data_IF_930516678667
#
_entry.id   IF_930516678667
#
_cell.length_a   1.000
_cell.length_b   1.000
_cell.length_c   1.000
_cell.angle_alpha   90.00
_cell.angle_beta   90.00
_cell.angle_gamma   90.00
#
_symmetry.space_group_name_H-M   'P 1'
#
loop_
_entity.id
_entity.type
_entity.pdbx_description
1 polymer ?
#
# COMPACT_ATOMS: atom_id res chain seq x y z
N UNK A 1 12.13 -18.20 26.92
CA UNK A 1 12.52 -17.21 26.10
C UNK A 1 13.92 -17.50 25.73
N UNK A 2 13.96 -17.79 24.25
CA UNK A 2 15.65 -18.20 23.49
C UNK A 2 16.08 -17.09 23.41
N UNK A 3 17.51 -17.29 23.42
CA UNK A 3 18.16 -16.04 23.53
C UNK A 3 18.43 -15.74 22.24
N UNK A 4 17.70 -15.44 21.20
CA UNK A 4 17.91 -15.14 19.43
C UNK A 4 17.61 -13.79 19.61
N UNK A 5 18.54 -13.61 18.90
CA UNK A 5 18.84 -11.55 18.49
C UNK A 5 17.47 -11.43 17.03
N UNK A 6 16.81 -10.73 16.61
CA UNK A 6 16.03 -10.71 15.42
C UNK A 6 16.07 -9.65 15.21
N UNK A 7 16.08 -8.95 14.05
CA UNK A 7 16.76 -7.44 13.33
C UNK A 7 15.80 -7.65 11.34
N UNK A 8 15.31 -5.77 11.22
CA UNK A 8 14.54 -6.05 10.45
C UNK A 8 15.40 -6.07 8.99
N UNK A 9 15.50 -6.60 8.51
CA UNK A 9 16.62 -6.59 7.31
C UNK A 9 16.28 -6.16 5.97
N UNK A 10 14.85 -6.12 5.72
CA UNK A 10 14.09 -5.44 4.28
C UNK A 10 12.62 -5.14 4.59
N UNK A 11 12.28 -3.98 4.26
CA UNK A 11 10.60 -3.28 4.51
C UNK A 11 10.10 -3.38 2.96
N UNK A 12 9.10 -4.16 2.53
CA UNK A 12 8.39 -3.65 1.39
C UNK A 12 6.82 -2.51 1.85
N UNK A 13 6.80 -1.62 1.19
CA UNK A 13 5.61 -0.65 1.41
C UNK A 13 5.10 -0.27 0.15
N UNK A 14 2.97 -1.06 -0.01
CA UNK A 14 2.11 -0.40 -0.62
C UNK A 14 1.19 0.43 -0.48
N UNK A 15 1.59 1.56 -0.26
CA UNK A 15 0.48 2.67 0.71
C UNK A 15 -0.40 3.56 -0.72
N UNK A 16 -0.94 4.30 -0.12
CA UNK A 16 -1.91 5.50 -0.86
C UNK A 16 -1.13 6.68 -0.99
N UNK A 17 0.24 6.76 -0.20
CA UNK A 17 0.98 7.57 -0.32
C UNK A 17 2.73 7.21 -1.04
N UNK A 18 2.34 6.04 -1.42
CA UNK A 18 3.42 5.65 -2.15
C UNK A 18 3.47 4.00 -2.64
N UNK A 19 3.77 3.86 -3.67
CA UNK A 19 4.05 2.63 -3.97
C UNK A 19 5.99 1.58 -3.52
N UNK A 20 6.53 2.07 -2.85
CA UNK A 20 7.72 1.90 -2.42
C UNK A 20 7.79 2.85 -0.95
N UNK A 21 9.07 1.90 -0.07
CA UNK A 21 9.49 2.73 1.02
C UNK A 21 10.03 3.53 1.06
N UNK A 22 10.90 3.94 -0.05
CA UNK A 22 11.36 5.72 -0.49
C UNK A 22 10.38 6.50 -0.82
N UNK A 23 9.62 6.14 -1.69
CA UNK A 23 8.01 7.28 -2.24
C UNK A 23 7.39 7.58 -0.75
N UNK A 24 7.40 6.13 0.24
CA UNK A 24 6.11 6.90 1.31
C UNK A 24 6.92 7.27 2.14
N UNK A 25 8.05 7.29 2.21
CA UNK A 25 8.62 7.73 3.54
C UNK A 25 9.10 9.42 2.49
N UNK A 26 9.24 9.02 1.61
CA UNK A 26 9.37 11.08 1.44
C UNK A 26 8.26 11.73 1.60
N UNK A 27 7.09 11.18 1.25
CA UNK A 27 5.54 11.30 1.25
C UNK A 27 5.02 12.13 2.70
N UNK A 28 5.51 10.91 3.63
CA UNK A 28 5.60 11.57 4.99
C UNK A 28 6.39 12.58 5.25
N UNK A 29 7.78 12.53 4.92
CA UNK A 29 8.35 13.55 5.57
C UNK A 29 7.70 15.65 5.09
N UNK A 30 7.34 15.16 3.79
CA UNK A 30 6.56 16.37 3.33
C UNK A 30 5.41 16.74 3.69
N UNK A 31 4.77 16.10 4.85
CA UNK A 31 3.15 15.97 4.65
C UNK A 31 2.29 15.95 4.22
N UNK A 32 2.42 15.31 2.96
CA UNK A 32 1.43 14.73 1.75
C UNK A 32 0.37 13.50 2.56
N UNK A 33 -0.47 13.53 1.73
CA UNK A 33 -2.09 13.25 2.14
C UNK A 33 -2.30 12.15 1.05
N UNK A 34 -2.70 10.83 1.34
CA UNK A 34 -2.71 9.95 0.39
C UNK A 34 -4.51 9.35 0.35
N UNK A 35 -5.32 10.41 0.61
CA UNK A 35 -6.64 10.73 0.92
C UNK A 35 -6.92 10.93 -0.40
N UNK A 36 -8.25 10.04 -1.11
CA UNK A 36 -9.10 10.45 -1.95
C UNK A 36 -10.32 9.88 -2.04
N UNK A 37 -11.02 10.37 -2.60
CA UNK A 37 -12.26 9.94 -3.46
C UNK A 37 -12.55 7.97 -3.74
N UNK A 38 -12.87 7.78 -3.21
CA UNK A 38 -13.31 5.95 -3.41
C UNK A 38 -13.87 5.89 -5.07
N UNK A 39 -13.18 5.04 -5.57
CA UNK A 39 -13.29 5.02 -7.09
C UNK A 39 -13.18 3.15 -7.42
N UNK A 40 -13.38 2.63 -6.42
CA UNK A 40 -13.07 1.08 -6.89
C UNK A 40 -14.45 0.60 -6.85
N UNK A 41 -15.61 0.68 -6.29
CA UNK A 41 -16.88 0.13 -6.32
C UNK A 41 -17.56 1.87 -6.15
N UNK A 42 -18.73 2.04 -6.27
CA UNK A 42 -19.62 2.67 -6.62
C UNK A 42 -20.52 2.58 -5.25
N UNK A 43 -20.91 3.88 -4.62
CA UNK A 43 -21.32 4.26 -3.56
C UNK A 43 -22.44 4.67 -3.38
N UNK A 44 -23.58 4.72 -2.40
CA UNK A 44 -24.45 5.32 -2.48
C UNK A 44 -24.18 7.13 -2.10
N UNK A 45 -24.73 8.28 -2.75
CA UNK A 45 -24.59 9.41 -2.49
C UNK A 45 -23.47 10.23 -2.87
N UNK A 46 -23.88 11.74 -3.43
CA UNK A 46 -22.42 12.68 -2.91
C UNK A 46 -21.50 12.13 -2.09
N UNK A 47 -21.58 11.83 -0.81
CA UNK A 47 -20.97 11.95 0.31
C UNK A 47 -19.70 11.37 -0.30
N UNK A 48 -18.49 12.25 -0.71
CA UNK A 48 -16.98 11.45 -1.14
C UNK A 48 -16.51 11.22 -0.03
N UNK A 49 -16.63 9.90 0.18
CA UNK A 49 -15.83 8.91 1.11
C UNK A 49 -14.53 8.72 0.74
N UNK A 50 -13.65 9.66 1.78
CA UNK A 50 -12.25 9.84 1.28
C UNK A 50 -11.85 8.36 2.05
N UNK A 51 -11.17 8.02 1.48
CA UNK A 51 -10.12 6.65 1.53
C UNK A 51 -8.72 6.66 0.95
N UNK A 52 -8.01 5.81 1.70
CA UNK A 52 -6.51 5.73 1.13
C UNK A 52 -6.74 4.60 -0.28
N UNK A 53 -7.15 4.77 -0.88
CA UNK A 53 -7.28 3.81 -1.70
C UNK A 53 -5.83 3.42 -2.87
N UNK A 54 -5.66 2.31 -2.91
CA UNK A 54 -4.34 2.35 -3.76
C UNK A 54 -5.07 1.37 -5.27
N UNK A 55 -4.57 2.71 -6.30
CA UNK A 55 -4.69 2.32 -7.78
C UNK A 55 -4.19 1.88 -8.54
N UNK A 56 -4.23 1.81 -9.71
CA UNK A 56 -3.01 0.90 -11.19
C UNK A 56 -2.56 -0.23 -10.25
N UNK A 57 -3.71 -1.16 -10.04
CA UNK A 57 -3.20 -3.02 -9.91
C UNK A 57 -2.96 -3.86 -10.97
N UNK A 58 -2.53 -4.11 -11.47
CA UNK A 58 -2.58 -5.55 -12.38
C UNK A 58 -4.16 -6.11 -12.24
N UNK A 59 -4.64 -6.12 -13.22
CA UNK A 59 -6.04 -6.86 -13.37
C UNK A 59 -5.71 -7.91 -14.24
N UNK A 60 -6.58 -9.25 -13.66
CA UNK A 60 -6.83 -10.17 -14.37
C UNK A 60 -5.61 -11.60 -14.04
N UNK A 61 -4.72 -11.99 -13.02
CA UNK A 61 -4.57 -12.69 -12.43
C UNK A 61 -5.42 -14.20 -11.42
N UNK A 62 -6.80 -13.70 -11.33
CA UNK A 62 -7.57 -14.42 -10.57
C UNK A 62 -7.16 -14.12 -8.96
N UNK A 63 -6.56 -13.45 -8.74
CA UNK A 63 -6.16 -13.23 -7.54
C UNK A 63 -6.90 -12.06 -6.89
N UNK A 64 -7.22 -12.50 -5.32
CA UNK A 64 -7.92 -11.15 -4.84
C UNK A 64 -6.85 -9.92 -4.43
N UNK A 65 -7.36 -8.62 -4.23
CA UNK A 65 -6.11 -7.58 -4.22
C UNK A 65 -5.26 -7.14 -3.56
N UNK A 66 -6.11 -7.72 -2.35
CA UNK A 66 -4.78 -7.88 -1.36
C UNK A 66 -4.02 -9.05 -1.35
N UNK A 67 -4.04 -9.89 -2.00
CA UNK A 67 -2.85 -10.97 -2.03
C UNK A 67 -1.88 -10.60 -3.43
N UNK A 68 -2.68 -9.48 -4.31
CA UNK A 68 -1.58 -8.53 -5.11
C UNK A 68 -0.78 -7.52 -4.23
N UNK A 69 -1.43 -7.05 -3.71
CA UNK A 69 -0.53 -6.07 -2.72
C UNK A 69 0.60 -6.62 -1.70
N UNK A 70 -0.23 -7.79 -1.29
CA UNK A 70 0.59 -8.29 -0.29
C UNK A 70 2.11 -8.86 -1.13
N UNK A 71 2.14 -9.35 -2.31
CA UNK A 71 3.02 -9.79 -3.30
C UNK A 71 4.19 -8.59 -3.56
N UNK A 72 3.61 -7.42 -3.69
CA UNK A 72 3.96 -6.34 -4.30
C UNK A 72 4.78 -5.40 -3.27
N UNK A 73 4.29 -5.43 -1.75
CA UNK A 73 5.31 -5.40 -0.93
C UNK A 73 6.38 -6.33 -0.18
N UNK A 74 6.17 -7.47 -0.66
CA UNK A 74 6.77 -8.72 0.07
C UNK A 74 8.13 -8.59 -1.40
N UNK A 75 7.92 -8.30 -2.73
CA UNK A 75 8.83 -8.66 -3.63
C UNK A 75 9.81 -7.06 -3.39
N UNK A 76 9.34 -5.68 -3.33
CA UNK A 76 10.27 -4.78 -2.32
C UNK A 76 10.81 -5.28 -1.43
N UNK A 77 10.45 -6.05 -0.48
CA UNK A 77 10.98 -6.00 1.14
C UNK A 77 12.30 -7.05 0.70
N UNK A 78 12.36 -8.20 -0.21
CA UNK A 78 13.78 -8.96 -0.39
C UNK A 78 14.27 -8.19 -1.77
N UNK A 79 14.18 -6.97 -2.15
CA UNK A 79 15.07 -6.18 -3.32
C UNK A 79 15.92 -5.63 -2.60
#
# INVERSE_FOLDING_TARGET
MTNVRAYITGMGLITPLGKTVEETQCAILEGQRGFKRISIFPTPGDDAFLVGEIGGLPKGNGLPRTHILARIAAEEAMT
#
